data_IF_914645617578
#
_entry.id   IF_914645617578
#
_cell.length_a   1.000
_cell.length_b   1.000
_cell.length_c   1.000
_cell.angle_alpha   90.00
_cell.angle_beta   90.00
_cell.angle_gamma   90.00
#
_symmetry.space_group_name_H-M   'P 1'
#
loop_
_entity.id
_entity.type
_entity.pdbx_description
1 polymer ?
#
# COMPACT_ATOMS: atom_id res chain seq x y z
N UNK A 1 -32.98 34.95 -14.65
CA UNK A 1 -34.26 34.87 -13.25
C UNK A 1 -34.81 35.80 -12.89
N UNK A 2 -35.34 36.91 -13.57
CA UNK A 2 -35.67 37.70 -13.42
C UNK A 2 -36.94 38.05 -13.78
N UNK A 3 -37.58 36.62 -14.24
CA UNK A 3 -39.18 36.84 -14.42
C UNK A 3 -40.32 36.97 -12.60
N UNK A 4 -39.84 36.22 -12.18
CA UNK A 4 -40.29 35.74 -11.31
C UNK A 4 -40.44 36.65 -10.09
N UNK A 5 -39.65 37.35 -9.88
CA UNK A 5 -39.65 38.51 -8.41
C UNK A 5 -40.71 39.42 -9.01
N UNK A 6 -41.18 39.48 -10.38
CA UNK A 6 -41.96 40.19 -10.77
C UNK A 6 -43.65 40.42 -10.68
N UNK A 7 -43.56 38.44 -10.75
CA UNK A 7 -44.95 38.22 -10.10
C UNK A 7 -45.16 38.25 -8.81
N UNK A 8 -44.83 37.95 -8.04
CA UNK A 8 -44.93 38.21 -6.67
C UNK A 8 -45.14 39.60 -5.83
N UNK A 9 -44.74 40.45 -6.98
CA UNK A 9 -45.27 41.93 -6.86
C UNK A 9 -46.61 42.51 -7.27
N UNK A 10 -47.41 42.18 -8.37
CA UNK A 10 -48.42 41.90 -9.44
C UNK A 10 -49.90 41.95 -8.66
N UNK A 11 -49.78 40.40 -7.28
CA UNK A 11 -50.90 39.75 -7.22
C UNK A 11 -51.36 40.70 -5.45
N UNK A 12 -49.95 41.49 -5.21
CA UNK A 12 -50.14 42.31 -3.66
C UNK A 12 -51.10 43.23 -4.23
N UNK A 13 -51.55 44.05 -5.10
CA UNK A 13 -52.23 45.23 -5.98
C UNK A 13 -53.69 45.33 -5.49
N UNK A 14 -54.73 44.06 -5.01
CA UNK A 14 -55.84 43.50 -5.01
C UNK A 14 -56.10 43.59 -3.61
N UNK A 15 -56.12 44.57 -2.75
CA UNK A 15 -57.07 44.85 -1.41
C UNK A 15 -57.39 43.46 -0.57
N UNK A 16 -56.47 43.06 -0.29
CA UNK A 16 -57.19 42.23 1.28
C UNK A 16 -56.41 41.73 2.11
N UNK A 17 -56.56 42.19 2.74
CA UNK A 17 -55.56 42.36 3.86
C UNK A 17 -54.73 41.33 4.49
N UNK A 18 -53.28 42.02 4.43
CA UNK A 18 -52.42 41.30 5.44
C UNK A 18 -52.02 42.38 6.03
N UNK A 19 -51.68 42.59 7.24
CA UNK A 19 -50.66 43.31 7.83
C UNK A 19 -49.06 43.67 7.84
N UNK A 20 -48.96 44.10 6.45
CA UNK A 20 -47.19 43.97 6.29
C UNK A 20 -46.64 45.06 7.05
N UNK A 21 -46.09 44.57 8.48
CA UNK A 21 -45.32 45.61 8.76
C UNK A 21 -43.87 45.55 7.97
N UNK A 22 -44.10 46.90 7.05
CA UNK A 22 -42.88 46.94 5.91
C UNK A 22 -41.72 47.08 6.69
N UNK A 23 -40.90 45.85 6.54
CA UNK A 23 -39.24 45.73 6.76
C UNK A 23 -38.64 46.53 5.87
N UNK A 24 -37.86 47.59 6.74
CA UNK A 24 -36.94 48.12 6.53
C UNK A 24 -36.15 47.52 5.58
N UNK A 25 -35.95 48.67 4.36
CA UNK A 25 -35.63 48.02 3.21
C UNK A 25 -33.64 48.08 3.58
N UNK A 26 -32.82 48.35 4.49
CA UNK A 26 -32.06 47.49 4.96
C UNK A 26 -31.83 46.35 5.43
N UNK A 27 -33.18 45.82 5.66
CA UNK A 27 -33.20 44.13 6.44
C UNK A 27 -33.46 43.36 5.12
N UNK A 28 -33.67 43.55 3.78
CA UNK A 28 -33.66 43.28 2.63
C UNK A 28 -32.37 43.11 2.09
N UNK A 29 -31.91 44.04 2.32
CA UNK A 29 -29.99 44.03 1.24
C UNK A 29 -29.73 42.69 2.54
N UNK A 30 -29.80 42.27 3.48
CA UNK A 30 -29.01 41.79 4.13
C UNK A 30 -29.40 40.48 4.00
N UNK A 31 -30.96 40.16 3.70
CA UNK A 31 -31.39 39.16 3.40
C UNK A 31 -31.05 38.44 1.94
N UNK A 32 -30.11 39.43 0.87
CA UNK A 32 -30.20 38.67 -0.21
C UNK A 32 -28.56 38.19 -0.30
N UNK A 33 -27.85 38.45 0.65
CA UNK A 33 -26.32 37.86 1.12
C UNK A 33 -26.12 36.67 1.61
N UNK A 34 -27.07 35.98 2.24
CA UNK A 34 -27.42 35.30 2.98
C UNK A 34 -27.19 34.26 1.70
N UNK A 35 -26.56 33.10 2.18
CA UNK A 35 -26.38 31.76 1.49
C UNK A 35 -27.44 31.06 1.44
N UNK A 36 -28.29 30.35 0.36
CA UNK A 36 -29.65 29.52 0.09
C UNK A 36 -30.11 28.79 1.28
N UNK A 37 -28.79 28.34 1.92
CA UNK A 37 -29.06 27.20 3.40
C UNK A 37 -29.31 28.02 4.39
N UNK A 38 -29.00 29.11 4.36
CA UNK A 38 -28.88 30.25 5.62
C UNK A 38 -30.03 30.81 5.53
N UNK A 39 -30.72 31.53 4.08
CA UNK A 39 -31.75 31.65 3.92
C UNK A 39 -32.95 30.31 4.38
N UNK A 40 -32.85 29.43 3.97
CA UNK A 40 -33.72 28.60 4.32
C UNK A 40 -34.02 28.43 6.00
N UNK A 41 -32.68 28.35 6.74
CA UNK A 41 -32.85 28.34 8.23
C UNK A 41 -33.89 29.32 8.63
N UNK A 42 -33.51 30.99 8.04
CA UNK A 42 -34.35 32.04 8.98
C UNK A 42 -35.43 31.51 7.96
N UNK A 43 -36.09 31.15 6.84
CA UNK A 43 -37.72 31.06 6.97
C UNK A 43 -38.00 30.07 7.19
N UNK A 44 -37.19 29.14 8.14
CA UNK A 44 -37.82 27.25 8.50
C UNK A 44 -38.15 28.05 10.61
N UNK A 45 -37.14 28.97 11.36
CA UNK A 45 -37.84 29.82 12.49
C UNK A 45 -38.78 30.46 12.08
N UNK A 46 -39.13 31.59 10.84
CA UNK A 46 -40.17 32.25 10.93
C UNK A 46 -41.29 31.53 10.55
N UNK A 47 -41.56 30.50 9.78
CA UNK A 47 -42.60 29.59 9.68
C UNK A 47 -43.18 29.09 11.28
N UNK A 48 -42.27 29.10 12.47
CA UNK A 48 -43.19 28.90 13.93
C UNK A 48 -43.17 27.31 14.44
N UNK A 49 -42.85 26.17 13.68
CA UNK A 49 -42.14 25.25 13.44
C UNK A 49 -40.56 24.95 14.60
N UNK A 50 -40.67 24.76 16.06
CA UNK A 50 -39.36 24.66 16.01
C UNK A 50 -38.75 23.70 16.51
N UNK A 51 -39.15 22.49 15.95
CA UNK A 51 -38.57 20.60 15.45
C UNK A 51 -37.83 21.13 13.74
N UNK A 52 -38.39 22.17 13.20
CA UNK A 52 -37.88 21.81 11.13
C UNK A 52 -36.43 22.63 11.25
N UNK A 53 -35.84 23.79 12.00
CA UNK A 53 -34.74 24.22 11.61
C UNK A 53 -33.49 23.00 12.94
N UNK A 54 -34.30 22.08 13.66
CA UNK A 54 -33.29 20.90 14.39
C UNK A 54 -33.34 20.04 13.39
N UNK A 55 -34.26 19.79 12.34
CA UNK A 55 -33.98 18.20 11.84
C UNK A 55 -33.16 18.42 10.51
N UNK A 56 -33.53 20.37 9.99
CA UNK A 56 -32.45 20.60 8.62
C UNK A 56 -30.89 20.08 9.09
N UNK A 57 -30.55 21.33 10.12
CA UNK A 57 -29.40 21.15 10.58
C UNK A 57 -28.71 20.00 10.86
N UNK A 58 -29.13 18.75 11.48
CA UNK A 58 -29.30 17.33 11.81
C UNK A 58 -28.78 16.71 9.72
N UNK A 59 -29.74 16.86 9.60
CA UNK A 59 -29.85 16.35 8.14
C UNK A 59 -28.39 16.91 7.63
N UNK A 60 -28.14 17.74 7.53
CA UNK A 60 -26.88 19.07 6.94
C UNK A 60 -25.09 18.00 7.65
N UNK A 61 -25.65 18.01 8.97
CA UNK A 61 -24.40 17.24 9.71
C UNK A 61 -24.40 15.91 8.83
N UNK A 62 -25.11 15.24 8.75
CA UNK A 62 -25.20 13.39 8.40
C UNK A 62 -25.39 13.51 6.98
N UNK A 63 -25.44 14.54 6.04
CA UNK A 63 -24.41 14.89 5.01
C UNK A 63 -23.37 15.05 4.81
N UNK A 64 -22.87 16.09 5.63
CA UNK A 64 -21.43 15.69 5.50
C UNK A 64 -20.57 14.89 6.43
N UNK A 65 -21.03 13.93 7.31
CA UNK A 65 -20.73 13.22 7.59
C UNK A 65 -20.63 11.71 6.43
N UNK A 66 -21.65 11.48 6.07
CA UNK A 66 -21.74 10.64 4.33
C UNK A 66 -20.54 11.32 3.73
N UNK A 67 -20.48 12.40 3.27
CA UNK A 67 -19.01 12.63 2.37
C UNK A 67 -18.10 12.22 2.95
N UNK A 68 -17.45 12.01 4.48
CA UNK A 68 -16.70 11.93 4.75
C UNK A 68 -16.21 10.52 4.75
N UNK A 69 -17.29 9.62 5.23
CA UNK A 69 -17.16 8.41 5.26
C UNK A 69 -16.87 7.74 3.48
N UNK A 70 -17.82 8.22 2.65
CA UNK A 70 -17.60 8.07 1.25
C UNK A 70 -15.83 8.09 0.99
N UNK A 71 -15.41 9.23 1.19
CA UNK A 71 -14.15 9.70 0.70
C UNK A 71 -12.96 8.74 1.47
N UNK A 72 -13.24 8.51 2.45
CA UNK A 72 -12.45 7.12 3.17
C UNK A 72 -12.36 6.03 2.90
N UNK A 73 -13.66 5.64 2.49
CA UNK A 73 -13.77 4.33 1.76
C UNK A 73 -13.01 4.13 0.81
N UNK A 74 -13.24 5.19 -0.39
CA UNK A 74 -12.55 5.44 -1.45
C UNK A 74 -11.13 5.26 -1.40
N UNK A 75 -10.37 5.90 -0.18
CA UNK A 75 -8.73 6.10 0.26
C UNK A 75 -8.89 4.72 0.50
N UNK A 76 -9.36 3.91 1.30
CA UNK A 76 -8.88 2.84 1.68
C UNK A 76 -9.05 1.23 0.69
N UNK A 77 -9.95 2.18 -0.14
CA UNK A 77 -10.05 1.08 -1.67
C UNK A 77 -8.89 1.15 -2.42
N UNK A 78 -8.36 2.59 -2.35
CA UNK A 78 -7.13 2.59 -3.38
C UNK A 78 -6.11 2.53 -2.79
N UNK A 79 -6.08 2.57 -1.52
CA UNK A 79 -4.57 1.80 -0.73
C UNK A 79 -4.61 0.35 -0.47
N UNK A 80 -5.53 -0.05 -0.42
CA UNK A 80 -6.13 -1.88 -0.33
C UNK A 80 -5.87 -2.57 -1.89
N UNK A 81 -5.86 -1.78 -2.70
CA UNK A 81 -5.80 -2.05 -4.03
C UNK A 81 -3.93 -2.11 -4.43
N UNK A 82 -3.51 -0.64 -3.89
CA UNK A 82 -2.11 -0.88 -3.52
C UNK A 82 -1.52 -2.00 -3.21
N UNK A 83 -1.68 -2.16 -2.27
CA UNK A 83 -1.39 -3.55 -1.27
C UNK A 83 -1.47 -4.77 -1.64
N UNK A 84 -2.27 -5.27 -2.15
CA UNK A 84 -2.50 -6.46 -3.48
C UNK A 84 -1.79 -6.66 -4.45
N UNK A 85 -1.75 -4.94 -5.01
CA UNK A 85 -0.22 -5.40 -6.16
C UNK A 85 0.87 -5.58 -5.51
N UNK A 86 1.11 -4.74 -4.66
CA UNK A 86 2.56 -5.20 -3.72
C UNK A 86 3.04 -6.46 -3.34
N UNK A 87 1.87 -7.17 -2.81
CA UNK A 87 2.16 -8.53 -2.35
C UNK A 87 2.04 -9.28 -3.51
N UNK A 88 1.25 -9.47 -4.42
CA UNK A 88 1.91 -10.38 -5.71
C UNK A 88 2.76 -10.59 -6.67
N UNK A 89 3.29 -8.98 -6.20
CA UNK A 89 4.89 -8.75 -6.62
C UNK A 89 5.78 -9.52 -5.74
N UNK A 90 5.79 -9.19 -4.56
CA UNK A 90 6.43 -9.98 -3.35
C UNK A 90 6.30 -11.14 -3.61
N UNK A 91 5.19 -12.10 -3.42
CA UNK A 91 5.30 -13.40 -3.91
C UNK A 91 5.89 -13.97 -4.79
N UNK A 92 5.99 -13.27 -6.13
CA UNK A 92 7.16 -14.10 -7.17
C UNK A 92 8.48 -13.95 -6.50
N UNK A 93 8.96 -12.89 -5.63
CA UNK A 93 10.23 -12.83 -5.35
C UNK A 93 10.45 -13.98 -3.74
N UNK A 94 9.66 -14.26 -3.09
CA UNK A 94 9.77 -15.20 -2.04
C UNK A 94 9.27 -16.67 -2.64
N UNK A 95 9.06 -16.71 -3.85
CA UNK A 95 9.14 -18.15 -4.74
C UNK A 95 10.76 -18.28 -5.50
N UNK A 96 11.01 -17.30 -5.55
CA UNK A 96 12.39 -17.18 -6.28
C UNK A 96 13.57 -17.38 -5.14
N UNK A 97 13.42 -17.42 -4.30
CA UNK A 97 13.96 -17.18 -3.08
C UNK A 97 14.08 -18.44 -2.21
N UNK A 98 12.95 -18.52 -2.12
CA UNK A 98 12.58 -20.45 -1.84
C UNK A 98 13.13 -21.43 -3.18
N UNK A 99 13.39 -20.81 -3.94
CA UNK A 99 13.44 -22.16 -5.30
C UNK A 99 15.08 -21.90 -5.25
N UNK A 100 16.03 -20.81 -4.49
CA UNK A 100 17.28 -20.82 -4.59
C UNK A 100 17.50 -21.95 -3.38
N UNK A 101 17.01 -21.37 -2.00
CA UNK A 101 17.22 -22.06 -0.73
C UNK A 101 17.25 -23.59 -1.15
N UNK A 102 15.99 -24.35 -1.78
CA UNK A 102 16.20 -25.51 -2.12
C UNK A 102 17.54 -26.09 -2.91
N UNK A 103 18.23 -25.22 -4.02
CA UNK A 103 19.14 -25.75 -4.19
C UNK A 103 20.69 -25.71 -3.63
N UNK A 104 20.82 -24.71 -2.21
CA UNK A 104 21.73 -24.51 -2.10
C UNK A 104 22.76 -25.69 -1.25
N UNK A 105 21.81 -26.75 -1.00
CA UNK A 105 22.75 -27.93 -0.22
C UNK A 105 22.98 -28.28 -1.64
N UNK A 106 22.70 -28.93 -2.59
CA UNK A 106 23.33 -29.42 -3.48
C UNK A 106 24.62 -28.92 -4.21
N UNK A 107 24.06 -27.43 -4.31
CA UNK A 107 25.60 -26.68 -4.25
C UNK A 107 26.79 -26.38 -3.34
N UNK A 108 26.73 -26.56 -1.90
CA UNK A 108 27.48 -27.01 -1.10
C UNK A 108 28.12 -28.49 -0.99
N UNK A 109 27.12 -29.15 -1.63
CA UNK A 109 27.71 -30.77 -1.96
C UNK A 109 28.55 -30.88 -2.92
N UNK A 110 28.10 -30.55 -3.77
CA UNK A 110 29.32 -30.31 -5.20
C UNK A 110 30.54 -29.45 -4.82
N UNK A 111 30.71 -28.73 -4.06
CA UNK A 111 31.70 -27.84 -3.38
C UNK A 111 32.64 -28.49 -2.62
N UNK A 112 31.90 -29.60 -2.03
CA UNK A 112 33.12 -30.26 -1.20
C UNK A 112 33.68 -31.58 -2.08
N UNK A 113 32.41 -32.16 -2.85
CA UNK A 113 32.43 -33.56 -3.57
C UNK A 113 34.26 -32.93 -4.77
N UNK A 114 34.03 -31.82 -5.27
CA UNK A 114 34.94 -31.23 -5.94
C UNK A 114 36.27 -31.47 -5.49
N UNK A 115 36.31 -30.63 -3.92
CA UNK A 115 37.43 -30.32 -3.23
C UNK A 115 37.72 -32.05 -2.78
N UNK A 116 37.06 -33.28 -2.43
CA UNK A 116 37.47 -34.27 -2.24
C UNK A 116 38.05 -35.17 -2.74
N UNK A 117 37.80 -34.81 -4.81
CA UNK A 117 38.45 -35.82 -5.92
C UNK A 117 39.36 -34.98 -5.99
N UNK A 118 40.03 -33.70 -5.59
CA UNK A 118 41.09 -33.22 -6.01
C UNK A 118 42.33 -33.57 -4.76
N UNK A 119 41.64 -33.76 -3.29
CA UNK A 119 42.51 -34.21 -2.78
C UNK A 119 42.61 -35.85 -2.84
N UNK A 120 41.68 -36.80 -3.54
CA UNK A 120 42.30 -37.76 -3.96
C UNK A 120 43.09 -38.25 -4.93
N UNK A 121 42.90 -37.38 -5.81
CA UNK A 121 43.74 -37.30 -6.90
C UNK A 121 45.66 -37.05 -6.48
N UNK A 122 45.36 -36.08 -5.82
CA UNK A 122 46.76 -35.65 -4.74
C UNK A 122 47.26 -36.87 -4.12
N UNK A 123 46.27 -37.37 -2.83
CA UNK A 123 46.63 -38.47 -2.02
C UNK A 123 47.47 -39.80 -3.22
N UNK A 124 46.49 -40.16 -4.69
CA UNK A 124 47.12 -41.12 -5.44
C UNK A 124 48.18 -40.69 -6.24
N UNK A 125 48.79 -39.80 -6.56
CA UNK A 125 49.76 -39.24 -7.49
C UNK A 125 50.88 -39.35 -6.33
N UNK A 126 50.80 -38.78 -4.87
CA UNK A 126 51.25 -38.85 -3.83
C UNK A 126 52.33 -40.20 -3.48
N UNK A 127 50.91 -41.02 -3.73
CA UNK A 127 51.28 -43.00 -3.43
C UNK A 127 51.76 -42.83 -4.47
N UNK A 128 51.86 -42.89 -5.38
CA UNK A 128 52.79 -43.27 -6.92
C UNK A 128 53.75 -42.86 -6.67
N UNK A 129 54.20 -41.62 -6.15
CA UNK A 129 55.54 -41.14 -6.25
C UNK A 129 56.57 -41.57 -4.92
N UNK A 130 55.36 -41.70 -3.86
CA UNK A 130 56.14 -42.99 -2.75
C UNK A 130 56.43 -44.39 -3.10
N UNK A 131 55.89 -45.05 -4.01
CA UNK A 131 56.27 -46.14 -4.22
C UNK A 131 57.33 -46.25 -5.97
N UNK A 132 57.44 -45.18 -6.53
CA UNK A 132 58.57 -45.13 -7.49
C UNK A 132 59.81 -44.66 -6.71
N UNK A 133 59.42 -43.89 -5.73
CA UNK A 133 60.82 -43.68 -4.71
C UNK A 133 61.37 -44.62 -3.85
N UNK A 134 60.47 -45.75 -3.45
CA UNK A 134 60.96 -47.19 -2.37
C UNK A 134 61.28 -48.11 -3.45
N UNK A 135 60.89 -47.77 -4.88
CA UNK A 135 61.51 -48.89 -5.59
C UNK A 135 63.06 -48.26 -5.85
N UNK A 136 63.04 -47.07 -6.33
CA UNK A 136 64.74 -46.56 -6.29
C UNK A 136 65.58 -46.96 -5.32
N UNK A 137 65.32 -46.75 -4.14
CA UNK A 137 65.89 -46.93 -2.94
C UNK A 137 66.49 -48.36 -2.40
N UNK A 138 65.25 -49.46 -3.20
CA UNK A 138 65.73 -50.94 -2.84
C UNK A 138 66.75 -51.09 -3.89
N UNK A 139 66.68 -50.62 -5.53
CA UNK A 139 67.65 -51.02 -6.74
C UNK A 139 69.18 -50.19 -6.04
N UNK A 140 69.00 -49.12 -5.68
CA UNK A 140 70.54 -48.23 -4.53
C UNK A 140 70.82 -49.23 -3.66
N UNK A 141 69.91 -49.62 -2.74
CA UNK A 141 70.41 -50.82 -1.79
C UNK A 141 71.21 -52.03 -1.73
N UNK A 142 70.67 -52.73 -2.86
CA UNK A 142 70.97 -54.28 -3.15
C UNK A 142 72.44 -54.17 -3.79
N UNK A 143 73.25 -53.38 -4.07
CA UNK A 143 74.78 -53.05 -4.15
C UNK A 143 75.23 -53.17 -3.37
N UNK A 144 74.68 -52.46 -2.05
CA UNK A 144 75.37 -51.78 -1.06
C UNK A 144 75.15 -53.13 0.07
N UNK A 145 74.43 -53.76 0.76
CA UNK A 145 74.42 -54.72 0.87
C UNK A 145 75.08 -55.93 0.57
N UNK A 146 75.56 -56.11 -0.85
CA UNK A 146 76.47 -57.03 -1.32
C UNK A 146 77.84 -56.75 -1.13
N UNK A 147 78.26 -55.23 -0.53
CA UNK A 147 79.62 -54.43 -0.53
C UNK A 147 79.99 -55.05 1.06
N UNK A 148 78.69 -55.25 1.91
CA UNK A 148 79.26 -55.22 3.25
C UNK A 148 79.60 -56.45 3.87
N UNK A 149 79.13 -57.92 3.04
CA UNK A 149 79.81 -59.26 2.92
C UNK A 149 80.82 -59.60 2.28
N UNK A 150 81.70 -58.58 1.99
CA UNK A 150 83.32 -58.81 1.26
C UNK A 150 84.23 -58.17 2.12
#
# INVERSE_FOLDING_TARGET
GSGWITVICLECQSGIGFQQAFLPQDRVCEFAKLTPTQLLEETEKAVGDPDLPIQHRALVEKSQEIKRLEMTVKQNGDTLNQLKSLNAEQEKDVERVESMKKKLPWLKYDLKKVKYIEAQKQEVEAKRKLDEAAKTLNDLMGPIELIQYT
#
